data_IF_428285623241
#
_entry.id   IF_428285623241
#
_cell.length_a   1.000
_cell.length_b   1.000
_cell.length_c   1.000
_cell.angle_alpha   90.00
_cell.angle_beta   90.00
_cell.angle_gamma   90.00
#
_symmetry.space_group_name_H-M   'P 1'
#
loop_
_entity.id
_entity.type
_entity.pdbx_description
1 polymer ?
#
# COMPACT_ATOMS: atom_id res chain seq x y z
N UNK A 1 29.20 -8.36 -13.99
CA UNK A 1 29.57 -9.88 -13.91
C UNK A 1 28.38 -10.80 -14.14
N UNK A 2 28.19 -11.02 -15.09
CA UNK A 2 27.28 -12.05 -15.72
C UNK A 2 27.58 -13.49 -15.40
N UNK A 3 26.46 -13.70 -14.56
CA UNK A 3 26.93 -15.34 -14.26
C UNK A 3 25.13 -15.93 -14.80
N UNK A 4 25.10 -16.53 -15.62
CA UNK A 4 24.59 -17.35 -16.10
C UNK A 4 24.46 -18.56 -15.32
N UNK A 5 23.60 -19.00 -15.08
CA UNK A 5 23.04 -20.68 -14.59
C UNK A 5 21.34 -21.22 -15.01
N UNK A 6 21.19 -22.11 -15.55
CA UNK A 6 20.29 -22.45 -15.98
C UNK A 6 19.20 -23.10 -14.89
N UNK A 7 17.77 -23.39 -14.85
CA UNK A 7 17.42 -24.95 -14.80
C UNK A 7 15.74 -24.96 -14.70
N UNK A 8 15.46 -26.38 -15.37
CA UNK A 8 14.01 -26.68 -15.55
C UNK A 8 13.41 -27.05 -14.88
N UNK A 9 11.82 -27.18 -15.11
CA UNK A 9 10.74 -27.32 -13.94
C UNK A 9 10.63 -28.71 -14.21
N UNK A 10 10.42 -29.56 -13.52
CA UNK A 10 9.36 -31.34 -12.99
C UNK A 10 8.55 -31.35 -12.26
N UNK A 11 7.56 -31.81 -12.57
CA UNK A 11 6.35 -32.61 -11.61
C UNK A 11 6.20 -33.68 -11.93
N UNK A 12 6.26 -34.32 -10.43
CA UNK A 12 6.32 -36.06 -10.07
C UNK A 12 4.83 -35.73 -9.00
N UNK A 13 3.76 -36.45 -9.38
CA UNK A 13 2.65 -36.90 -8.55
C UNK A 13 3.34 -37.94 -8.41
N UNK A 14 3.32 -38.74 -6.82
CA UNK A 14 2.93 -39.92 -6.43
C UNK A 14 1.73 -40.32 -5.71
N UNK A 15 1.46 -41.80 -6.27
CA UNK A 15 -0.02 -41.65 -5.63
C UNK A 15 0.33 -43.17 -4.76
N UNK A 16 0.53 -42.68 -3.01
CA UNK A 16 0.67 -43.98 -2.33
C UNK A 16 -0.94 -44.33 -1.96
N UNK A 17 -1.24 -45.53 -2.15
CA UNK A 17 -2.44 -46.51 -1.64
C UNK A 17 -2.64 -46.54 -0.23
N UNK A 18 -3.66 -46.15 0.27
CA UNK A 18 -3.69 -46.33 1.61
C UNK A 18 -4.14 -44.83 2.57
N UNK A 19 -5.38 -44.91 2.68
CA UNK A 19 -5.83 -43.17 3.26
C UNK A 19 -5.10 -42.77 4.43
N UNK A 20 -4.14 -41.67 4.15
CA UNK A 20 -3.50 -40.70 5.24
C UNK A 20 -3.07 -38.87 4.23
N UNK A 21 -3.45 -38.37 5.20
CA UNK A 21 -3.18 -36.74 4.75
C UNK A 21 -2.54 -36.50 4.11
N UNK A 22 -2.88 -35.68 3.34
CA UNK A 22 -2.17 -34.99 2.25
C UNK A 22 -1.28 -33.78 2.49
N UNK A 23 0.17 -34.45 2.39
CA UNK A 23 1.18 -33.89 2.31
C UNK A 23 1.62 -32.58 1.35
N UNK A 24 1.63 -31.44 1.68
CA UNK A 24 1.79 -30.11 1.02
C UNK A 24 3.05 -29.70 1.22
N UNK A 25 3.57 -30.02 -0.23
CA UNK A 25 5.17 -29.63 -0.75
C UNK A 25 5.32 -28.22 -0.41
N UNK A 26 5.76 -27.77 0.19
CA UNK A 26 6.13 -26.00 0.46
C UNK A 26 7.58 -26.04 -0.12
N UNK A 27 7.56 -24.98 -1.26
CA UNK A 27 8.86 -23.97 -1.81
C UNK A 27 9.28 -23.02 -1.06
N UNK A 28 10.33 -22.67 -0.86
CA UNK A 28 10.79 -21.55 0.09
C UNK A 28 11.87 -20.59 -0.77
N UNK A 29 11.67 -19.65 -0.77
CA UNK A 29 12.49 -18.67 -1.79
C UNK A 29 14.04 -18.84 -1.81
N UNK A 30 14.51 -19.87 -1.17
CA UNK A 30 15.95 -20.62 -0.79
C UNK A 30 16.13 -21.59 -1.92
N UNK A 31 14.87 -22.14 -2.39
CA UNK A 31 15.05 -23.35 -3.17
C UNK A 31 15.18 -24.52 -2.52
N UNK A 32 14.25 -24.65 -1.05
CA UNK A 32 14.12 -25.83 -0.10
C UNK A 32 12.79 -25.90 -0.17
N UNK A 33 12.82 -27.18 -0.36
CA UNK A 33 11.39 -28.43 -0.23
C UNK A 33 11.02 -28.67 1.41
N UNK A 34 9.98 -28.20 1.95
CA UNK A 34 9.60 -28.69 3.46
C UNK A 34 8.47 -29.51 3.33
N UNK A 35 9.04 -30.70 3.68
CA UNK A 35 7.96 -32.11 3.33
C UNK A 35 7.70 -32.51 4.68
N UNK A 36 6.30 -32.40 5.34
CA UNK A 36 6.04 -32.78 6.10
C UNK A 36 4.92 -33.51 7.38
N UNK A 37 4.21 -34.18 7.49
CA UNK A 37 2.79 -34.45 8.57
C UNK A 37 3.10 -34.30 9.74
N UNK A 38 2.07 -34.82 10.52
CA UNK A 38 2.36 -34.76 12.25
C UNK A 38 3.10 -35.84 12.94
N UNK A 39 4.10 -36.54 12.17
CA UNK A 39 5.10 -37.43 12.58
C UNK A 39 6.44 -37.03 12.31
N UNK A 40 6.90 -35.59 11.47
CA UNK A 40 8.18 -35.36 11.39
C UNK A 40 7.99 -34.59 10.03
N UNK A 41 9.26 -33.54 10.11
CA UNK A 41 9.63 -32.17 9.00
C UNK A 41 11.12 -32.79 8.33
N UNK A 42 10.56 -33.07 6.78
CA UNK A 42 11.83 -33.47 6.13
C UNK A 42 12.03 -32.19 5.40
N UNK A 43 13.45 -32.03 5.14
CA UNK A 43 13.91 -30.38 4.65
C UNK A 43 14.51 -31.37 3.04
N UNK A 44 14.27 -30.65 2.08
CA UNK A 44 14.39 -31.59 0.66
C UNK A 44 15.21 -30.42 -0.21
N UNK A 45 15.97 -30.18 -1.22
CA UNK A 45 16.03 -29.14 -2.12
C UNK A 45 15.24 -29.19 -3.58
N UNK A 46 14.95 -28.19 -4.46
CA UNK A 46 14.21 -28.40 -5.05
C UNK A 46 15.40 -28.71 -6.34
N UNK A 47 14.83 -29.81 -7.30
CA UNK A 47 15.53 -30.12 -8.31
C UNK A 47 15.10 -30.21 -9.45
N UNK A 48 15.65 -29.24 -10.12
CA UNK A 48 16.65 -28.08 -10.31
C UNK A 48 16.21 -26.57 -9.76
N UNK A 49 17.44 -26.19 -9.58
CA UNK A 49 16.90 -24.85 -8.46
C UNK A 49 16.67 -23.50 -9.30
N UNK A 50 15.59 -22.67 -8.63
CA UNK A 50 15.13 -21.37 -9.37
C UNK A 50 15.99 -20.33 -9.14
N UNK A 51 16.19 -19.45 -10.52
CA UNK A 51 16.83 -18.12 -10.43
C UNK A 51 15.90 -17.29 -10.24
N UNK A 52 16.35 -16.55 -9.36
CA UNK A 52 15.98 -15.13 -9.10
C UNK A 52 16.74 -14.13 -9.22
N UNK A 53 16.19 -13.19 -10.13
CA UNK A 53 17.02 -12.25 -10.72
C UNK A 53 17.35 -11.02 -9.05
N UNK A 54 18.51 -11.11 -8.21
CA UNK A 54 18.57 -9.96 -7.15
C UNK A 54 19.75 -9.29 -7.77
N UNK A 55 19.04 -7.81 -8.14
CA UNK A 55 19.69 -6.47 -8.06
C UNK A 55 20.00 -5.82 -6.66
N UNK A 56 21.21 -5.66 -7.10
CA UNK A 56 22.26 -5.11 -5.81
C UNK A 56 21.99 -3.50 -6.32
N UNK A 57 21.24 -2.37 -5.50
CA UNK A 57 21.01 -1.37 -5.06
C UNK A 57 21.98 -0.72 -4.91
N UNK A 58 22.96 0.21 -5.22
CA UNK A 58 24.33 0.93 -3.99
C UNK A 58 23.36 1.33 -3.13
N UNK A 59 23.63 1.40 -1.83
CA UNK A 59 22.53 2.23 -1.00
C UNK A 59 23.49 3.75 -0.92
N UNK A 60 22.73 4.43 -1.21
CA UNK A 60 22.88 6.08 -0.81
C UNK A 60 22.46 6.51 0.17
N UNK A 61 23.04 7.58 1.06
CA UNK A 61 22.92 7.87 2.56
C UNK A 61 21.44 8.62 2.01
N UNK A 62 20.64 8.81 3.02
CA UNK A 62 19.17 9.84 2.72
C UNK A 62 19.72 11.08 3.33
N UNK A 63 19.56 12.12 2.77
CA UNK A 63 19.45 13.18 2.96
C UNK A 63 18.26 13.42 4.00
N UNK A 64 18.90 14.74 4.98
CA UNK A 64 18.16 15.46 5.92
C UNK A 64 16.90 15.97 6.12
N UNK A 65 15.46 15.39 6.26
CA UNK A 65 14.27 16.26 6.04
C UNK A 65 14.65 17.39 7.03
N UNK A 66 14.72 18.65 6.51
CA UNK A 66 14.86 20.08 6.84
C UNK A 66 13.35 20.64 7.00
N UNK A 67 12.90 21.43 7.81
CA UNK A 67 11.05 21.48 7.80
C UNK A 67 11.36 23.00 7.14
N UNK A 68 10.70 23.08 6.17
CA UNK A 68 10.77 24.36 5.33
C UNK A 68 9.51 24.88 5.32
N UNK A 69 9.33 26.13 5.88
CA UNK A 69 8.11 27.04 5.73
C UNK A 69 7.35 27.04 4.30
N UNK A 70 5.93 26.57 4.27
CA UNK A 70 5.32 27.35 2.78
C UNK A 70 5.78 28.77 3.13
N UNK A 71 6.08 28.63 1.31
CA UNK A 71 5.90 30.48 1.11
C UNK A 71 4.40 30.53 1.21
N UNK A 72 4.18 31.79 1.89
CA UNK A 72 3.31 32.57 1.72
C UNK A 72 2.65 33.16 0.35
N UNK A 73 2.01 32.82 -0.20
CA UNK A 73 1.66 33.06 -1.51
C UNK A 73 0.60 32.33 -2.65
N UNK A 74 -0.25 32.37 -3.98
CA UNK A 74 -1.02 31.78 -4.70
C UNK A 74 -0.13 30.70 -5.62
N UNK A 75 0.68 29.88 -5.55
CA UNK A 75 1.15 29.30 -6.20
C UNK A 75 0.82 27.41 -5.56
N UNK A 76 0.43 26.16 -5.95
CA UNK A 76 0.34 25.44 -6.61
C UNK A 76 1.06 24.19 -6.15
N UNK A 77 1.11 24.08 -4.60
CA UNK A 77 1.75 23.18 -4.08
C UNK A 77 1.24 22.72 -2.55
N UNK A 78 1.06 21.55 -2.21
CA UNK A 78 0.65 20.08 -3.49
C UNK A 78 -0.15 19.75 -3.61
N UNK A 79 0.05 18.93 -4.86
CA UNK A 79 -0.87 18.53 -5.90
C UNK A 79 -1.65 17.00 -5.24
N UNK A 80 -2.21 16.69 -4.63
CA UNK A 80 -3.44 15.85 -4.09
C UNK A 80 -4.01 15.04 -5.16
N UNK A 81 -4.13 13.43 -4.66
CA UNK A 81 -4.82 12.49 -5.49
C UNK A 81 -5.88 12.10 -4.55
N UNK A 82 -7.15 11.59 -4.94
CA UNK A 82 -7.91 11.36 -3.48
C UNK A 82 -8.51 9.94 -4.42
N UNK A 83 -8.65 8.56 -4.80
CA UNK A 83 -9.53 7.55 -5.05
C UNK A 83 -11.55 7.58 -4.21
N UNK A 84 -12.25 8.03 -4.84
CA UNK A 84 -13.31 7.72 -4.55
C UNK A 84 -13.67 6.54 -4.29
N UNK A 85 -14.10 6.18 -3.42
CA UNK A 85 -15.11 5.00 -3.17
C UNK A 85 -16.30 5.36 -3.53
N UNK A 86 -16.93 4.47 -4.24
CA UNK A 86 -18.60 4.63 -5.08
C UNK A 86 -18.63 3.22 -5.19
N UNK A 87 -20.03 3.27 -4.58
CA UNK A 87 -21.49 2.22 -4.70
C UNK A 87 -21.06 1.65 -6.59
N UNK A 88 -21.34 2.33 -7.63
CA UNK A 88 -20.71 1.58 -8.79
C UNK A 88 -19.24 2.14 -9.17
N UNK A 89 -18.40 3.74 -10.00
CA UNK A 89 -17.84 3.81 -10.60
C UNK A 89 -17.01 4.45 -9.86
N UNK A 90 -15.98 4.24 -9.24
CA UNK A 90 -15.45 5.41 -8.52
C UNK A 90 -14.38 6.73 -9.57
N UNK A 91 -13.98 7.59 -9.13
CA UNK A 91 -13.25 8.42 -10.01
C UNK A 91 -11.89 8.94 -9.37
N UNK A 92 -10.82 8.92 -9.97
CA UNK A 92 -9.16 9.67 -8.90
C UNK A 92 -9.69 11.29 -9.82
N UNK A 93 -9.32 12.08 -8.51
CA UNK A 93 -9.90 13.28 -8.54
C UNK A 93 -8.37 14.03 -8.11
N UNK A 94 -8.31 14.93 -8.62
CA UNK A 94 -6.74 15.83 -8.34
C UNK A 94 -7.23 17.16 -7.76
N UNK A 95 -6.47 17.48 -7.01
CA UNK A 95 -6.43 18.77 -5.97
C UNK A 95 -5.57 19.66 -5.78
N UNK A 96 -5.30 20.53 -5.75
CA UNK A 96 -4.21 21.71 -5.43
C UNK A 96 -5.05 22.11 -4.41
N UNK A 97 -3.85 21.63 -3.47
CA UNK A 97 -4.16 21.94 -1.77
C UNK A 97 -3.00 22.96 -1.05
N UNK A 98 -3.68 24.58 -1.30
CA UNK A 98 -3.13 25.71 -0.90
C UNK A 98 -4.02 25.92 0.12
N UNK A 99 -4.00 27.51 0.37
CA UNK A 99 -5.20 27.83 1.15
C UNK A 99 -7.06 27.77 0.95
N UNK A 100 -7.09 26.20 0.67
CA UNK A 100 -7.90 25.85 0.41
C UNK A 100 -7.77 24.61 -0.38
N UNK A 101 -8.84 23.14 0.10
CA UNK A 101 -8.74 22.56 -0.71
C UNK A 101 -9.42 23.18 -2.48
N UNK A 102 -9.01 22.72 -3.82
CA UNK A 102 -9.33 22.92 -4.95
C UNK A 102 -9.34 21.96 -6.35
N UNK A 103 -10.50 20.96 -6.63
CA UNK A 103 -10.28 19.88 -7.26
C UNK A 103 -9.86 20.59 -8.85
N UNK A 104 -8.63 20.58 -9.34
CA UNK A 104 -8.30 20.71 -10.74
C UNK A 104 -8.49 19.87 -11.54
N UNK A 105 -8.74 18.79 -11.30
CA UNK A 105 -9.01 17.71 -12.89
C UNK A 105 -10.02 16.35 -12.20
N UNK A 106 -9.97 15.48 -13.00
CA UNK A 106 -11.10 14.13 -12.55
C UNK A 106 -10.70 13.21 -13.58
N UNK A 107 -10.52 12.02 -13.41
CA UNK A 107 -11.13 10.79 -14.57
C UNK A 107 -11.59 9.93 -14.01
N UNK A 108 -12.05 8.70 -14.60
CA UNK A 108 -12.40 7.36 -14.70
C UNK A 108 -11.51 6.41 -14.90
N UNK A 109 -10.60 5.56 -13.40
CA UNK A 109 -9.61 5.06 -14.47
C UNK A 109 -10.30 3.45 -15.04
N UNK A 110 -9.45 2.83 -15.37
CA UNK A 110 -10.17 1.11 -16.09
C UNK A 110 -10.42 0.31 -15.05
N UNK A 111 -11.39 -0.60 -15.38
CA UNK A 111 -12.10 -1.36 -14.50
C UNK A 111 -12.00 -0.44 -12.93
N UNK A 112 -12.40 0.41 -12.78
CA UNK A 112 -12.72 1.17 -11.55
C UNK A 112 -14.08 0.78 -11.10
N UNK A 113 -14.10 0.47 -10.05
CA UNK A 113 -15.56 -0.38 -9.17
C UNK A 113 -15.17 1.08 -7.73
N UNK A 114 -15.54 0.06 -6.86
CA UNK A 114 -15.13 1.05 -5.32
C UNK A 114 -13.78 0.96 -5.16
N UNK A 115 -13.16 1.88 -5.10
CA UNK A 115 -12.21 2.75 -5.21
C UNK A 115 -11.23 2.84 -3.68
N UNK A 116 -9.90 2.13 -3.69
CA UNK A 116 -8.88 1.72 -2.49
C UNK A 116 -8.03 2.40 -2.76
N UNK A 117 -6.79 1.40 -2.52
CA UNK A 117 -5.48 1.67 -3.13
C UNK A 117 -5.22 3.01 -3.75
N UNK A 118 -4.22 3.92 -3.67
CA UNK A 118 -4.15 4.85 -4.88
C UNK A 118 -2.34 5.16 -4.30
N UNK A 119 -1.48 5.35 -5.09
CA UNK A 119 -0.35 5.53 -5.22
C UNK A 119 0.15 6.39 -6.53
N UNK A 120 1.14 7.30 -6.22
CA UNK A 120 1.98 7.85 -7.22
C UNK A 120 3.05 7.54 -6.96
N UNK A 121 3.36 6.91 -8.55
CA UNK A 121 4.59 6.79 -8.38
C UNK A 121 6.15 7.85 -9.30
N UNK A 122 6.64 7.60 -8.40
CA UNK A 122 7.69 8.87 -8.33
C UNK A 122 8.63 8.52 -9.40
N UNK A 123 8.90 7.29 -10.36
CA UNK A 123 9.55 6.52 -11.33
C UNK A 123 9.15 7.15 -12.52
N UNK A 124 7.97 7.26 -12.64
CA UNK A 124 7.27 7.60 -14.00
C UNK A 124 5.84 8.59 -14.06
N UNK A 125 5.40 9.15 -12.79
CA UNK A 125 4.47 10.25 -12.68
C UNK A 125 3.59 9.66 -12.36
N UNK A 126 2.96 8.22 -12.87
CA UNK A 126 1.97 7.91 -12.90
C UNK A 126 1.58 7.23 -11.59
N UNK A 127 -0.09 7.13 -11.38
CA UNK A 127 -0.88 6.36 -10.54
C UNK A 127 -1.09 5.18 -10.39
N UNK A 128 -0.36 4.46 -9.56
CA UNK A 128 -1.24 3.10 -9.00
C UNK A 128 -2.45 3.30 -8.37
N UNK A 129 -2.89 1.87 -8.92
CA UNK A 129 -4.30 2.26 -8.27
C UNK A 129 -4.92 0.95 -7.48
N UNK A 130 -5.77 0.36 -6.82
CA UNK A 130 -6.76 -1.07 -6.41
C UNK A 130 -7.89 -0.18 -5.98
N UNK A 131 -9.31 -1.84 -6.46
CA UNK A 131 -10.62 -1.56 -6.77
C UNK A 131 -10.79 -2.83 -6.20
N UNK A 132 -12.38 -2.43 -5.79
CA UNK A 132 -13.11 -3.77 -4.69
C UNK A 132 -14.32 -3.67 -5.33
N UNK A 133 -15.24 -4.68 -5.50
CA UNK A 133 -16.69 -4.88 -5.67
C UNK A 133 -17.26 -4.27 -4.77
N UNK A 134 -18.75 -3.32 -4.81
CA UNK A 134 -19.65 -3.35 -4.20
C UNK A 134 -20.84 -3.60 -4.52
N UNK A 135 -22.04 -4.25 -3.65
CA UNK A 135 -21.66 -5.04 -2.27
C UNK A 135 -20.83 -5.69 -2.21
N UNK A 136 -20.10 -5.87 -0.66
CA UNK A 136 -19.42 -7.20 -0.73
C UNK A 136 -17.74 -6.71 -0.60
N UNK A 137 -17.35 -6.05 -1.43
CA UNK A 137 -15.67 -5.32 -1.07
C UNK A 137 -15.59 -6.99 -0.91
N UNK A 138 -15.48 -7.52 -2.53
CA UNK A 138 -14.22 -8.17 -2.85
C UNK A 138 -13.28 -7.47 -3.90
N UNK A 139 -12.28 -7.59 -3.63
CA UNK A 139 -11.00 -7.09 -4.55
C UNK A 139 -10.85 -8.40 -5.69
N UNK A 140 -10.01 -8.48 -6.49
CA UNK A 140 -9.76 -8.69 -8.10
C UNK A 140 -8.47 -9.42 -8.10
N UNK A 141 -7.64 -9.15 -7.11
CA UNK A 141 -6.10 -9.66 -7.20
C UNK A 141 -5.83 -8.81 -8.10
N UNK A 142 -5.74 -7.66 -8.75
CA UNK A 142 -4.55 -6.95 -9.15
C UNK A 142 -4.64 -5.59 -9.03
N UNK A 143 -3.44 -5.48 -9.19
CA UNK A 143 -2.96 -3.87 -8.85
C UNK A 143 -2.83 -3.22 -10.00
N UNK A 144 -3.60 -1.78 -10.39
CA UNK A 144 -3.26 -1.14 -11.93
C UNK A 144 -2.74 0.18 -12.00
N UNK A 145 -2.50 0.46 -12.63
CA UNK A 145 -1.44 1.74 -13.29
C UNK A 145 -2.35 2.60 -14.26
N UNK A 146 -2.23 4.03 -13.80
CA UNK A 146 -2.73 4.78 -15.15
C UNK A 146 -2.18 6.24 -14.70
N UNK A 147 -2.38 6.98 -15.77
CA UNK A 147 -1.94 8.48 -16.17
C UNK A 147 -3.04 9.22 -15.14
N UNK A 148 -2.25 10.09 -14.34
CA UNK A 148 -2.93 11.11 -13.92
C UNK A 148 -4.00 12.24 -14.38
N UNK A 149 -4.82 12.36 -13.34
CA UNK A 149 -6.27 13.15 -14.45
C UNK A 149 -5.79 14.58 -15.20
N UNK A 150 -4.60 15.45 -14.44
CA UNK A 150 -4.41 16.05 -15.37
C UNK A 150 -3.23 16.30 -16.41
N UNK A 151 -3.48 14.46 -16.58
CA UNK A 151 -2.77 14.70 -18.32
C UNK A 151 -3.93 14.39 -19.40
N UNK A 152 -5.23 14.77 -18.89
CA UNK A 152 -6.40 14.26 -19.61
C UNK A 152 -7.29 13.31 -19.63
N UNK A 153 -6.57 12.22 -18.96
CA UNK A 153 -7.90 11.02 -19.08
C UNK A 153 -7.13 10.08 -17.90
N UNK A 154 -7.51 9.37 -17.57
CA UNK A 154 -7.10 7.90 -16.51
C UNK A 154 -6.54 6.80 -17.79
N UNK A 155 -5.67 7.16 -18.60
CA UNK A 155 -4.95 5.99 -19.32
C UNK A 155 -4.55 4.79 -18.97
N UNK A 156 -4.85 3.54 -19.04
CA UNK A 156 -4.17 2.45 -18.68
C UNK A 156 -2.53 2.45 -19.36
N UNK A 157 -1.77 2.06 -18.14
CA UNK A 157 -0.24 2.23 -18.49
C UNK A 157 0.37 0.49 -18.23
N UNK A 158 -0.22 0.23 -16.58
CA UNK A 158 -0.21 -1.05 -16.90
C UNK A 158 -1.33 -1.72 -15.79
N UNK A 159 -0.80 -3.16 -16.00
CA UNK A 159 -1.34 -4.08 -14.89
C UNK A 159 -0.64 -5.26 -13.94
N UNK A 160 -0.26 -5.31 -12.90
CA UNK A 160 0.00 -6.82 -12.35
C UNK A 160 -0.56 -7.42 -11.01
N UNK A 161 -1.00 -8.56 -11.53
CA UNK A 161 -1.74 -9.58 -10.57
C UNK A 161 -0.87 -9.21 -8.89
N UNK A 162 -1.80 -9.57 -7.63
CA UNK A 162 -1.14 -9.23 -6.81
C UNK A 162 -1.11 -10.62 -6.08
N UNK A 163 0.48 -10.66 -5.57
CA UNK A 163 -0.28 -12.43 -4.66
C UNK A 163 0.20 -13.24 -5.76
N UNK A 164 -0.93 -14.45 -5.67
CA UNK A 164 -1.14 -15.75 -5.75
C UNK A 164 -1.94 -15.61 -7.05
N UNK A 165 -2.51 -14.18 -7.32
CA UNK A 165 -3.45 -13.70 -8.73
C UNK A 165 -4.94 -13.99 -7.97
N UNK A 166 -6.22 -13.47 -9.05
CA UNK A 166 -7.01 -14.01 -8.25
C UNK A 166 -7.38 -15.23 -7.69
N UNK A 167 -8.37 -15.03 -7.07
CA UNK A 167 -8.78 -16.85 -6.11
C UNK A 167 -8.38 -17.60 -5.85
N UNK A 168 -6.96 -16.89 -5.39
CA UNK A 168 -5.59 -17.59 -4.61
C UNK A 168 -5.70 -17.74 -3.11
N UNK A 169 -4.88 -17.68 -2.13
CA UNK A 169 -4.75 -18.35 -1.12
C UNK A 169 -4.42 -17.08 -0.44
N UNK A 170 -3.76 -16.12 -0.62
CA UNK A 170 -3.29 -14.55 -0.50
C UNK A 170 -4.73 -13.56 -0.55
N UNK A 171 -5.46 -13.02 0.16
CA UNK A 171 -6.28 -11.93 -0.31
C UNK A 171 -6.21 -11.19 -1.63
N UNK A 172 -7.37 -11.30 -1.99
CA UNK A 172 -7.46 -10.72 -3.70
C UNK A 172 -8.12 -9.50 -3.39
N UNK A 173 -8.43 -8.54 -2.39
CA UNK A 173 -8.78 -6.84 -1.99
C UNK A 173 -7.47 -6.49 -1.14
N UNK A 174 -7.45 -5.37 -1.98
CA UNK A 174 -6.20 -4.16 -1.44
C UNK A 174 -6.70 -2.90 -0.76
N UNK A 175 -6.89 -2.56 0.33
CA UNK A 175 -7.29 -1.40 0.72
C UNK A 175 -6.54 -0.59 0.73
N UNK A 176 -5.18 -0.45 0.87
CA UNK A 176 -4.32 0.92 0.48
C UNK A 176 -2.64 0.78 -0.11
N UNK A 177 -2.17 1.41 -0.70
CA UNK A 177 -1.08 1.34 -1.32
C UNK A 177 -0.44 2.51 -1.17
N UNK A 178 0.86 1.97 -0.82
CA UNK A 178 2.61 3.10 -1.29
C UNK A 178 3.22 2.86 -1.87
N UNK A 179 4.27 3.34 -2.27
CA UNK A 179 5.38 3.32 -2.81
C UNK A 179 6.41 3.37 -1.74
N UNK A 180 7.23 2.28 -2.19
CA UNK A 180 8.51 2.00 -0.93
C UNK A 180 10.16 3.06 -1.28
N UNK A 181 9.96 4.15 -0.60
CA UNK A 181 11.25 5.33 -0.64
C UNK A 181 12.42 4.12 -1.39
N UNK A 182 12.92 3.19 -0.56
CA UNK A 182 14.01 2.68 -1.27
C UNK A 182 14.24 1.79 -2.12
N UNK A 183 13.69 0.74 -2.19
CA UNK A 183 13.80 -0.22 -3.56
C UNK A 183 12.55 0.55 -4.56
N UNK A 184 11.29 1.08 -4.20
CA UNK A 184 10.10 1.89 -5.38
C UNK A 184 9.59 0.67 -5.83
N UNK A 185 9.35 -0.62 -4.59
CA UNK A 185 8.41 -1.39 -4.70
C UNK A 185 7.13 -0.96 -4.36
N UNK A 186 5.82 -1.48 -4.21
CA UNK A 186 4.84 -1.46 -3.37
C UNK A 186 4.70 -1.52 -2.28
N UNK A 187 4.00 -0.72 -1.32
CA UNK A 187 3.71 -1.43 -0.10
C UNK A 187 2.11 -1.50 -0.35
N UNK A 188 1.76 -2.58 0.24
CA UNK A 188 0.52 -2.80 -0.27
C UNK A 188 -0.70 -3.39 1.37
N UNK A 189 -1.34 -2.41 1.27
CA UNK A 189 -2.62 -3.13 2.65
C UNK A 189 -3.77 -3.98 2.14
N UNK A 190 -3.93 -5.21 3.04
CA UNK A 190 -5.28 -5.86 2.52
C UNK A 190 -6.25 -5.39 2.85
N UNK A 191 -7.50 -5.18 2.37
CA UNK A 191 -8.74 -4.24 2.51
C UNK A 191 -9.35 -5.17 3.77
N UNK A 192 -9.88 -6.20 3.91
CA UNK A 192 -10.49 -6.58 5.02
C UNK A 192 -9.40 -7.52 5.73
N UNK A 193 -9.72 -7.70 7.01
CA UNK A 193 -8.88 -8.81 7.88
C UNK A 193 -9.49 -9.90 7.62
N UNK A 194 -8.02 -11.10 7.20
CA UNK A 194 -8.17 -12.53 7.12
C UNK A 194 -8.18 -13.17 8.81
N UNK A 195 -9.07 -13.98 8.90
CA UNK A 195 -9.42 -14.97 9.89
C UNK A 195 -8.52 -16.19 9.87
N UNK A 196 -7.52 -15.91 10.95
CA UNK A 196 -6.49 -17.37 10.90
C UNK A 196 -6.43 -17.18 12.52
N UNK A 197 -6.91 -19.10 12.39
CA UNK A 197 -6.47 -19.48 14.39
C UNK A 197 -7.56 -18.42 15.04
N UNK A 198 -8.88 -17.70 14.63
CA UNK A 198 -9.68 -17.18 15.03
C UNK A 198 -8.75 -15.71 15.38
N UNK A 199 -8.01 -15.51 15.05
CA UNK A 199 -7.61 -14.04 15.19
C UNK A 199 -7.77 -13.25 13.24
N UNK A 200 -7.95 -11.91 13.75
CA UNK A 200 -8.33 -10.56 12.49
C UNK A 200 -6.70 -10.19 12.61
N UNK A 201 -6.53 -10.43 11.31
CA UNK A 201 -5.27 -10.08 10.58
C UNK A 201 -5.24 -9.38 9.58
N UNK A 202 -4.74 -7.82 9.94
CA UNK A 202 -4.46 -7.14 9.01
C UNK A 202 -3.00 -7.25 8.47
N UNK A 203 -2.71 -8.00 7.56
CA UNK A 203 -1.56 -8.05 6.16
C UNK A 203 -0.75 -6.58 5.89
N UNK A 204 0.15 -6.81 5.51
CA UNK A 204 0.96 -5.72 4.62
C UNK A 204 1.70 -6.35 4.44
N UNK A 205 2.14 -6.00 2.78
CA UNK A 205 2.63 -7.13 1.46
C UNK A 205 3.84 -5.76 0.93
N UNK A 206 4.72 -6.23 0.69
CA UNK A 206 6.00 -5.49 -0.30
C UNK A 206 5.74 -6.33 -1.58
N UNK A 207 5.56 -6.04 -2.36
CA UNK A 207 5.39 -6.51 -3.72
C UNK A 207 6.13 -5.57 -4.79
N UNK A 208 6.75 -6.71 -5.30
CA UNK A 208 7.15 -6.34 -6.83
C UNK A 208 6.47 -5.72 -7.73
N UNK A 209 7.03 -4.32 -7.90
CA UNK A 209 5.89 -3.59 -9.20
C UNK A 209 6.07 -3.82 -10.42
N UNK A 210 6.98 -4.94 -10.99
CA UNK A 210 6.86 -5.33 -12.02
C UNK A 210 5.75 -6.34 -12.51
N UNK A 211 6.03 -7.27 -11.31
CA UNK A 211 5.22 -8.64 -11.44
C UNK A 211 4.59 -9.10 -10.80
N UNK A 212 3.91 -8.31 -9.86
CA UNK A 212 3.26 -8.67 -8.82
C UNK A 212 3.42 -9.77 -7.30
N UNK A 213 4.77 -10.42 -7.76
CA UNK A 213 5.37 -11.08 -6.79
C UNK A 213 5.42 -10.27 -4.95
N UNK A 214 5.20 -11.26 -4.28
CA UNK A 214 5.22 -10.46 -2.51
C UNK A 214 6.70 -10.81 -2.17
N UNK A 215 7.37 -9.82 -2.02
CA UNK A 215 8.61 -9.71 -1.48
C UNK A 215 8.76 -9.97 0.19
N UNK A 216 8.05 -9.68 0.87
CA UNK A 216 7.80 -9.53 2.27
C UNK A 216 6.63 -9.22 2.23
N UNK A 217 6.10 -9.59 3.50
CA UNK A 217 4.86 -9.47 4.35
C UNK A 217 4.98 -9.71 5.72
N UNK A 218 4.16 -9.30 6.61
CA UNK A 218 3.18 -9.02 7.91
C UNK A 218 2.18 -8.97 8.38
N UNK A 219 1.49 -8.89 9.09
CA UNK A 219 0.49 -8.74 9.80
C UNK A 219 0.56 -8.17 11.43
N UNK A 220 -0.77 -7.14 11.48
CA UNK A 220 -0.90 -6.53 13.13
C UNK A 220 -2.45 -7.30 13.26
N UNK A 221 -2.83 -7.05 14.15
CA UNK A 221 -4.24 -7.25 14.66
C UNK A 221 -4.95 -6.34 13.85
N UNK A 222 -5.84 -6.45 13.32
CA UNK A 222 -7.04 -6.15 13.03
C UNK A 222 -7.53 -4.90 14.32
N UNK A 223 -7.44 -3.76 14.44
CA UNK A 223 -8.06 -2.83 15.16
C UNK A 223 -9.87 -2.29 14.86
N UNK A 224 -10.29 -3.00 13.94
CA UNK A 224 -12.04 -2.45 13.62
C UNK A 224 -12.63 -1.19 13.29
N UNK A 225 -13.15 -0.39 13.35
CA UNK A 225 -13.68 0.91 13.07
C UNK A 225 -14.23 0.69 11.63
N UNK A 226 -14.62 -0.59 11.52
CA UNK A 226 -14.81 -0.55 9.71
C UNK A 226 -15.03 -1.75 9.10
N UNK A 227 -14.89 -1.85 7.82
CA UNK A 227 -14.90 -3.23 7.22
C UNK A 227 -13.44 -3.93 7.16
N UNK A 228 -12.60 -2.79 6.39
CA UNK A 228 -10.89 -2.81 6.09
C UNK A 228 -9.58 -1.86 6.90
N UNK A 229 -9.31 -2.17 5.80
CA UNK A 229 -7.87 -1.73 5.82
C UNK A 229 -7.56 -0.29 5.00
N UNK A 230 -8.15 1.07 5.07
CA UNK A 230 -7.67 1.77 4.24
C UNK A 230 -6.65 2.61 4.32
N UNK A 231 -5.50 2.63 5.52
CA UNK A 231 -4.48 3.58 5.61
C UNK A 231 -3.13 2.34 5.32
N UNK A 232 -2.25 3.74 5.00
CA UNK A 232 -1.02 2.68 4.29
C UNK A 232 -0.05 3.91 4.45
N UNK A 233 1.11 3.61 4.87
CA UNK A 233 2.04 5.23 4.42
C UNK A 233 3.44 4.38 4.76
N UNK A 234 4.02 4.99 4.06
CA UNK A 234 5.80 4.48 3.87
C UNK A 234 6.62 5.96 4.59
N UNK A 235 7.18 5.80 5.73
CA UNK A 235 7.74 7.06 6.42
C UNK A 235 9.41 6.72 6.57
N UNK A 236 10.29 8.00 6.44
CA UNK A 236 11.33 7.94 7.30
C UNK A 236 11.09 8.91 8.54
N UNK A 237 10.97 8.56 9.58
CA UNK A 237 10.82 8.90 10.66
C UNK A 237 12.57 8.68 11.83
N UNK A 238 12.99 9.81 12.46
CA UNK A 238 13.84 9.89 13.65
C UNK A 238 13.39 9.91 14.98
N UNK A 239 14.27 9.21 15.73
CA UNK A 239 14.24 9.23 16.92
C UNK A 239 13.15 7.94 17.28
N UNK A 240 12.94 6.56 16.55
CA UNK A 240 11.98 6.04 17.00
C UNK A 240 13.14 4.52 17.09
N UNK A 241 12.92 3.73 17.40
CA UNK A 241 13.86 2.06 17.05
C UNK A 241 13.78 1.47 16.28
N UNK A 242 15.06 1.23 15.80
CA UNK A 242 14.44 -0.05 14.57
C UNK A 242 15.41 0.74 12.97
N UNK A 243 15.06 0.49 12.34
CA UNK A 243 15.48 0.64 10.74
C UNK A 243 15.64 2.56 10.30
N UNK A 244 14.96 3.02 11.20
CA UNK A 244 14.72 4.63 10.57
C UNK A 244 13.34 4.79 9.68
N UNK A 245 12.92 3.36 9.10
CA UNK A 245 12.25 3.28 7.99
C UNK A 245 11.03 2.39 8.22
N UNK A 246 9.52 3.18 7.94
CA UNK A 246 8.39 2.97 8.60
C UNK A 246 7.35 2.57 8.06
N UNK A 247 6.07 1.48 8.18
CA UNK A 247 4.88 1.87 7.41
C UNK A 247 4.41 2.53 8.76
N UNK A 248 3.39 3.30 8.41
CA UNK A 248 2.01 3.81 9.12
C UNK A 248 0.60 3.35 8.78
N UNK A 249 0.17 2.74 9.62
CA UNK A 249 -1.48 2.31 9.42
C UNK A 249 -1.78 2.20 10.23
N UNK A 250 -3.95 2.55 10.54
CA UNK A 250 -4.39 2.18 11.33
C UNK A 250 -4.97 0.63 11.73
N UNK A 251 -4.66 0.40 10.39
CA UNK A 251 -5.23 -1.14 10.42
C UNK A 251 -7.01 -1.43 11.01
N UNK A 252 -7.46 -0.72 10.12
CA UNK A 252 -8.89 -0.16 10.66
C UNK A 252 -9.43 0.74 9.39
N UNK A 253 -10.37 1.23 9.64
CA UNK A 253 -11.37 2.52 9.25
C UNK A 253 -10.93 3.49 10.11
N UNK A 254 -11.99 4.19 10.19
CA UNK A 254 -12.09 5.56 10.74
C UNK A 254 -12.05 6.14 12.20
N UNK A 255 -12.82 4.63 13.04
CA UNK A 255 -12.55 4.91 14.41
C UNK A 255 -12.20 3.18 15.07
N UNK A 256 -10.52 3.47 15.48
CA UNK A 256 -10.05 1.96 15.60
C UNK A 256 -10.28 1.95 17.16
N UNK A 257 -9.83 0.39 17.23
CA UNK A 257 -9.64 0.31 18.67
C UNK A 257 -8.23 -0.38 18.92
N UNK A 258 -7.01 -0.30 19.44
CA UNK A 258 -7.17 1.46 20.46
C UNK A 258 -7.14 1.94 18.52
N UNK A 259 -7.97 3.74 18.78
CA UNK A 259 -7.35 4.53 18.06
C UNK A 259 -6.35 5.44 17.28
N UNK A 260 -5.57 4.42 17.46
CA UNK A 260 -4.26 5.10 16.95
C UNK A 260 -3.89 4.18 15.51
N UNK A 261 -2.82 5.48 15.24
CA UNK A 261 -1.84 5.20 14.55
C UNK A 261 -0.52 4.16 14.66
N UNK A 262 -0.24 2.84 14.19
CA UNK A 262 0.04 1.78 14.47
C UNK A 262 2.11 2.69 13.46
N UNK A 263 2.68 2.22 13.79
CA UNK A 263 4.36 2.28 13.25
C UNK A 263 5.06 1.44 13.49
N UNK A 264 5.21 0.69 12.34
CA UNK A 264 5.72 -0.43 12.32
C UNK A 264 7.17 -0.80 11.15
N UNK A 265 8.17 -1.15 11.57
CA UNK A 265 9.42 -1.03 11.04
C UNK A 265 9.52 -2.04 10.01
N UNK A 266 9.60 -1.72 8.89
CA UNK A 266 9.61 -2.78 7.71
C UNK A 266 10.42 -3.64 7.43
N UNK A 267 11.91 -4.00 8.75
CA UNK A 267 12.37 -5.02 8.86
C UNK A 267 11.99 -6.03 9.64
N UNK A 268 11.04 -5.63 10.29
CA UNK A 268 10.28 -6.47 11.12
C UNK A 268 9.48 -6.89 10.05
N UNK A 269 8.73 -6.71 8.86
CA UNK A 269 8.03 -7.37 7.69
C UNK A 269 8.78 -8.79 6.97
N UNK A 270 8.69 -9.91 7.67
CA UNK A 270 9.34 -11.12 6.87
C UNK A 270 8.19 -12.22 7.21
N UNK A 271 8.07 -13.02 5.96
CA UNK A 271 7.34 -14.27 6.42
C UNK A 271 6.27 -14.38 7.20
N UNK A 272 5.09 -13.72 7.12
CA UNK A 272 3.89 -13.65 7.47
C UNK A 272 3.63 -12.91 9.11
N UNK A 273 5.07 -12.90 9.60
CA UNK A 273 4.98 -12.58 11.37
C UNK A 273 3.99 -11.47 11.39
N UNK A 274 3.61 -11.67 12.76
CA UNK A 274 2.83 -10.81 13.50
C UNK A 274 4.12 -9.77 13.81
N UNK A 275 3.52 -8.53 13.78
CA UNK A 275 5.15 -7.55 14.12
C UNK A 275 4.27 -6.94 15.38
N UNK A 276 5.02 -6.18 16.53
CA UNK A 276 4.63 -5.40 17.54
C UNK A 276 4.90 -4.00 16.74
N UNK A 277 4.08 -3.40 16.76
CA UNK A 277 4.42 -1.42 16.38
C UNK A 277 5.13 -1.29 17.29
N UNK A 278 6.07 -0.69 16.36
CA UNK A 278 7.62 0.33 17.22
C UNK A 278 7.35 1.43 18.29
N UNK A 279 6.17 1.95 17.52
CA UNK A 279 5.25 3.10 18.37
C UNK A 279 3.96 3.05 18.45
N UNK A 280 3.13 3.67 18.99
CA UNK A 280 1.59 3.88 18.59
C UNK A 280 1.27 5.58 18.91
N UNK A 281 0.58 6.41 18.09
CA UNK A 281 0.45 7.35 18.07
C UNK A 281 -0.63 7.54 17.76
N UNK A 282 -1.64 8.29 19.14
CA UNK A 282 -3.41 8.37 18.75
C UNK A 282 -3.61 9.32 17.74
N UNK A 283 -5.11 8.97 17.05
CA UNK A 283 -5.20 9.38 15.74
C UNK A 283 -5.53 11.13 16.29
N UNK A 284 -5.51 12.07 15.53
CA UNK A 284 -6.01 13.21 16.12
C UNK A 284 -7.32 13.72 15.12
N UNK A 285 -7.47 13.06 14.20
CA UNK A 285 -8.83 13.03 13.11
C UNK A 285 -9.24 11.56 13.11
N UNK A 286 -10.08 11.40 12.49
CA UNK A 286 -10.46 9.57 11.95
C UNK A 286 -9.69 9.84 10.26
N UNK A 287 -9.79 8.66 9.80
CA UNK A 287 -8.54 8.39 9.14
C UNK A 287 -9.56 7.00 8.16
N UNK A 288 -9.40 7.52 6.80
CA UNK A 288 -9.87 6.42 5.50
C UNK A 288 -9.03 6.68 4.35
N UNK A 289 -7.86 6.97 4.41
CA UNK A 289 -6.58 7.52 3.55
C UNK A 289 -5.52 8.38 4.40
N UNK A 290 -4.33 7.79 3.50
CA UNK A 290 -3.10 8.90 3.92
C UNK A 290 -2.30 8.86 3.25
N UNK A 291 -1.15 9.59 3.26
CA UNK A 291 -0.03 9.98 2.87
C UNK A 291 1.18 10.59 3.51
N UNK A 292 2.48 9.87 3.00
CA UNK A 292 3.61 11.07 4.03
C UNK A 292 4.53 10.91 3.15
N UNK A 293 4.66 12.55 2.66
CA UNK A 293 5.69 13.05 1.93
C UNK A 293 6.32 14.67 2.70
N UNK A 294 6.54 15.54 1.96
CA UNK A 294 6.67 16.69 2.05
C UNK A 294 4.97 17.55 2.35
N UNK A 295 4.39 18.23 2.99
CA UNK A 295 5.28 18.22 4.64
C UNK A 295 4.98 17.69 5.70
N UNK A 296 4.81 16.65 5.70
CA UNK A 296 4.09 16.07 6.65
C UNK A 296 3.42 14.22 6.19
N UNK A 297 2.70 14.07 7.90
CA UNK A 297 1.24 13.13 7.00
C UNK A 297 -0.09 13.78 6.78
N UNK A 298 -0.02 13.43 5.57
CA UNK A 298 -1.76 13.72 5.13
C UNK A 298 -2.78 12.64 5.66
N UNK A 299 -4.24 13.16 6.11
CA UNK A 299 -4.90 12.00 6.39
C UNK A 299 -6.41 12.79 5.85
N UNK A 300 -7.66 11.71 5.25
CA UNK A 300 -8.72 12.39 5.16
C UNK A 300 -9.97 11.30 5.96
N UNK A 301 -10.84 11.46 6.20
CA UNK A 301 -11.98 11.13 7.13
C UNK A 301 -13.13 10.69 6.02
N UNK A 302 -12.85 10.87 4.98
CA UNK A 302 -13.90 10.93 3.36
C UNK A 302 -14.62 12.01 3.34
N UNK A 303 -14.54 13.30 4.11
CA UNK A 303 -15.32 14.38 4.05
C UNK A 303 -13.85 15.40 3.49
N UNK A 304 -12.80 15.93 4.38
CA UNK A 304 -12.11 16.58 4.86
C UNK A 304 -10.72 15.67 4.69
N UNK A 305 -9.60 17.06 4.15
CA UNK A 305 -8.01 16.51 3.98
C UNK A 305 -7.27 17.52 4.91
N UNK A 306 -6.48 16.41 6.03
CA UNK A 306 -6.19 16.98 6.93
C UNK A 306 -4.15 16.94 6.93
N UNK A 307 -3.55 17.79 7.13
CA UNK A 307 -2.27 17.76 7.47
C UNK A 307 -1.88 17.55 9.27
N UNK A 308 -1.16 16.22 9.17
CA UNK A 308 -1.18 16.20 10.88
C UNK A 308 0.46 16.43 10.90
N UNK A 309 1.21 16.62 10.34
CA UNK A 309 2.69 16.86 10.72
C UNK A 309 3.47 16.37 10.79
N UNK A 310 4.57 16.43 11.37
CA UNK A 310 5.76 15.27 12.11
C UNK A 310 4.66 14.50 12.90
N UNK A 311 5.68 13.15 13.38
CA UNK A 311 5.44 12.59 14.62
C UNK A 311 5.88 13.32 16.26
N UNK A 312 4.32 13.36 17.03
CA UNK A 312 3.56 11.96 17.18
C UNK A 312 2.16 12.56 16.23
N UNK A 313 2.07 12.79 15.35
CA UNK A 313 0.95 13.30 14.85
C UNK A 313 0.15 13.79 15.11
N UNK A 314 0.15 14.45 16.66
CA UNK A 314 -0.98 15.26 17.28
C UNK A 314 -1.52 16.21 17.04
N UNK A 315 -1.20 17.09 15.90
CA UNK A 315 -1.68 18.18 15.56
C UNK A 315 -2.39 17.70 14.41
N UNK A 316 -3.13 18.52 13.60
CA UNK A 316 -4.28 18.64 12.68
C UNK A 316 -4.63 20.09 12.31
N UNK A 317 -3.73 20.26 11.19
CA UNK A 317 -4.39 21.90 10.39
C UNK A 317 -5.40 21.25 9.28
N UNK A 318 -6.63 21.37 9.64
CA UNK A 318 -7.69 21.52 8.16
C UNK A 318 -7.41 22.11 7.20
N UNK A 319 -7.59 21.56 5.79
CA UNK A 319 -7.29 22.03 4.58
C UNK A 319 -8.82 22.13 3.94
N UNK A 320 -9.51 21.31 4.16
CA UNK A 320 -11.12 21.93 4.23
C UNK A 320 -11.46 20.74 2.97
N UNK A 321 -13.04 20.57 2.51
CA UNK A 321 -13.77 19.95 2.22
C UNK A 321 -12.97 19.17 0.87
N UNK A 322 -12.95 18.20 0.22
CA UNK A 322 -12.79 17.41 -1.03
C UNK A 322 -13.69 18.56 -2.25
N UNK A 323 -14.70 18.97 -1.78
CA UNK A 323 -16.00 19.90 -2.54
C UNK A 323 -16.99 19.41 -2.44
N UNK A 324 -17.74 19.98 -3.20
CA UNK A 324 -19.73 20.18 -2.72
C UNK A 324 -19.64 18.55 -3.56
N UNK A 325 -20.37 17.72 -3.18
CA UNK A 325 -21.03 16.80 -4.24
C UNK A 325 -21.32 16.41 -5.37
N UNK A 326 -21.30 16.02 -6.51
CA UNK A 326 -21.46 15.65 -7.67
C UNK A 326 -23.08 16.55 -7.81
N UNK A 327 -23.74 17.31 -8.75
CA UNK A 327 -24.90 17.94 -8.72
C UNK A 327 -25.68 17.21 -8.97
N UNK A 328 -25.52 15.78 -9.35
CA UNK A 328 -26.38 14.05 -9.72
C UNK A 328 -27.26 13.79 -8.32
N UNK A 329 -26.63 14.20 -7.15
CA UNK A 329 -26.93 13.91 -5.69
C UNK A 329 -26.75 12.83 -5.60
N UNK A 330 -25.91 11.86 -6.18
CA UNK A 330 -25.77 10.57 -6.04
C UNK A 330 -23.82 10.31 -5.42
N UNK A 331 -23.55 11.09 -5.31
CA UNK A 331 -21.81 11.18 -4.64
C UNK A 331 -21.68 11.63 -3.43
N UNK A 332 -21.21 11.32 -2.04
CA UNK A 332 -20.66 11.69 -1.50
C UNK A 332 -19.00 11.57 -2.19
N UNK A 333 -18.54 12.58 -2.35
CA UNK A 333 -16.97 12.12 -2.11
C UNK A 333 -16.78 12.02 -1.40
N UNK A 334 -16.45 10.27 -1.36
CA UNK A 334 -16.04 9.77 -0.13
C UNK A 334 -14.26 9.23 -0.64
N UNK A 335 -13.16 9.83 0.05
CA UNK A 335 -11.93 9.42 -0.52
C UNK A 335 -11.63 8.29 1.01
N UNK A 336 -10.94 7.24 0.60
CA UNK A 336 -10.57 5.96 0.82
C UNK A 336 -9.00 5.87 0.90
N UNK A 337 -8.94 6.59 -0.32
CA UNK A 337 -7.36 6.17 -0.51
C UNK A 337 -6.37 7.75 -0.98
N UNK A 338 -5.46 8.00 -0.50
CA UNK A 338 -5.39 9.72 -1.24
C UNK A 338 -3.56 9.27 -1.49
N UNK A 339 -3.10 10.18 -2.10
CA UNK A 339 -1.62 10.36 -2.67
C UNK A 339 -1.02 11.71 -3.23
N UNK A 340 0.09 11.86 -2.69
CA UNK A 340 0.19 13.70 -3.13
C UNK A 340 1.64 13.78 -3.60
N UNK A 341 2.07 14.65 -4.43
CA UNK A 341 3.13 14.68 -4.98
C UNK A 341 2.91 16.67 -4.48
N UNK A 342 4.32 16.79 -3.68
CA UNK A 342 5.22 18.14 -3.81
C UNK A 342 5.98 18.19 -5.03
N UNK A 343 5.68 19.82 -5.41
CA UNK A 343 6.96 20.00 -6.54
C UNK A 343 8.25 20.33 -6.04
N UNK A 344 8.79 20.37 -4.75
CA UNK A 344 9.76 20.16 -3.70
C UNK A 344 10.39 18.59 -3.07
N UNK A 345 9.05 17.72 -3.09
CA UNK A 345 9.24 16.26 -2.86
C UNK A 345 10.10 15.42 -3.35
N UNK A 346 11.52 15.62 -2.64
CA UNK A 346 12.98 14.78 -2.83
C UNK A 346 13.32 13.79 -1.79
N UNK A 347 13.37 12.77 -3.06
CA UNK A 347 14.01 11.36 -2.51
C UNK A 347 15.17 11.44 -2.55
N UNK A 348 16.26 11.43 -1.95
CA UNK A 348 18.08 11.71 -2.32
C UNK A 348 18.40 13.04 -2.73
N UNK A 349 17.62 13.75 -3.09
CA UNK A 349 17.97 14.81 -3.95
C UNK A 349 17.66 14.36 -5.27
N UNK A 350 16.86 13.25 -5.35
CA UNK A 350 16.17 13.35 -7.06
C UNK A 350 14.64 13.78 -6.66
N UNK A 351 14.09 14.70 -7.65
CA UNK A 351 12.91 15.37 -7.22
C UNK A 351 12.04 13.63 -7.81
N UNK A 352 10.96 13.57 -6.66
CA UNK A 352 10.05 12.40 -6.77
C UNK A 352 8.60 13.28 -7.49
N UNK A 353 8.91 14.18 -7.94
CA UNK A 353 7.76 15.00 -8.69
C UNK A 353 8.04 15.82 -9.59
N UNK A 354 7.88 15.40 -10.91
CA UNK A 354 8.22 15.99 -11.96
C UNK A 354 7.24 17.47 -12.30
N UNK A 355 6.49 18.05 -11.76
CA UNK A 355 5.69 19.39 -11.56
C UNK A 355 5.77 20.25 -10.62
#
# INVERSE_FOLDING_TARGET
MKRNRIALFLLTLSLASGGGVFAVDMATPSGQIVTGDTTGLEVGWVLPPLSVNVYLVPEVRAPRIIPVTLPAGPTQDPLVWGYEASSTTGQIFAYDVGPGVTQIATCVPPGSMNGRGLAFDPQDGNLWYSTISYPGFVGDGVIRKTTPPQTGSCTPVTQIPFGDGPGGTIQDDIGAIDVDGESRHLWVAGYKPMIVGGQYRSYLYLVNRNNGNIIRNCYIPFRFGGVGNESLTYAKLDGLPGSGTYLLTDAGQIHTFPNNLAVIDINDCKNGAQVTPVADYPKAVDMSGIDFEWPGLLATDNADIYNLGGPPFSSASDYGPWGVPPPDGNGTQQMEDITLCASNAQLNNVPTCPY
#
